data_IF_781170369462
#
_entry.id   IF_781170369462
#
_cell.length_a   1.000
_cell.length_b   1.000
_cell.length_c   1.000
_cell.angle_alpha   90.00
_cell.angle_beta   90.00
_cell.angle_gamma   90.00
#
_symmetry.space_group_name_H-M   'P 1'
#
loop_
_entity.id
_entity.type
_entity.pdbx_description
1 polymer ?
#
# COMPACT_ATOMS: atom_id res chain seq x y z
N UNK A 1 46.63 43.82 -70.02
CA UNK A 1 45.49 44.78 -70.89
C UNK A 1 44.32 44.72 -69.54
N UNK A 2 44.33 45.89 -68.76
CA UNK A 2 44.01 46.13 -67.39
C UNK A 2 43.37 45.28 -66.20
N UNK A 3 44.24 45.24 -65.47
CA UNK A 3 44.69 46.68 -64.59
C UNK A 3 43.14 46.71 -63.61
N UNK A 4 43.16 46.54 -61.99
CA UNK A 4 41.98 46.95 -61.68
C UNK A 4 41.65 46.45 -60.23
N UNK A 5 41.77 45.92 -58.81
CA UNK A 5 42.40 46.78 -57.57
C UNK A 5 41.30 46.48 -56.68
N UNK A 6 41.36 45.70 -55.77
CA UNK A 6 41.44 46.25 -53.94
C UNK A 6 40.37 45.41 -53.45
N UNK A 7 40.46 44.61 -52.35
CA UNK A 7 40.70 44.80 -51.10
C UNK A 7 41.11 44.05 -50.26
N UNK A 8 42.10 42.90 -49.82
CA UNK A 8 41.89 42.37 -48.17
C UNK A 8 41.47 42.95 -47.13
N UNK A 9 41.78 42.37 -45.89
CA UNK A 9 41.33 41.08 -45.46
C UNK A 9 40.23 41.05 -44.29
N UNK A 10 39.89 39.96 -43.47
CA UNK A 10 39.74 39.88 -41.89
C UNK A 10 39.33 38.18 -41.36
N UNK A 11 40.13 37.66 -40.93
CA UNK A 11 39.95 36.91 -39.77
C UNK A 11 39.02 35.81 -39.50
N UNK A 12 38.95 34.27 -39.05
CA UNK A 12 39.41 34.19 -37.57
C UNK A 12 39.35 32.30 -38.17
N UNK A 13 39.82 32.00 -37.20
CA UNK A 13 40.43 30.53 -37.12
C UNK A 13 39.05 29.84 -36.36
N UNK A 14 39.67 28.17 -37.17
CA UNK A 14 38.88 27.12 -36.29
C UNK A 14 38.96 25.72 -36.45
N UNK A 15 40.29 25.82 -36.23
CA UNK A 15 40.52 24.47 -35.97
C UNK A 15 40.21 23.51 -35.03
N UNK A 16 39.43 22.05 -35.46
CA UNK A 16 38.94 21.29 -34.27
C UNK A 16 39.63 19.61 -34.48
N UNK A 17 40.72 19.69 -33.90
CA UNK A 17 41.24 18.38 -33.57
C UNK A 17 40.16 17.27 -33.63
N UNK A 18 40.50 15.66 -34.40
CA UNK A 18 39.93 14.40 -33.61
C UNK A 18 40.38 13.92 -32.41
N UNK A 19 38.72 13.86 -31.86
CA UNK A 19 38.87 12.83 -30.90
C UNK A 19 38.04 11.93 -30.97
N UNK A 20 38.23 11.20 -30.16
CA UNK A 20 38.31 9.38 -30.49
C UNK A 20 37.02 9.18 -29.57
N UNK A 21 36.26 8.33 -30.56
CA UNK A 21 34.59 7.38 -30.07
C UNK A 21 35.31 6.67 -29.18
N UNK A 22 35.21 6.87 -28.12
CA UNK A 22 35.71 6.01 -27.08
C UNK A 22 33.99 5.58 -26.84
N UNK A 23 33.29 4.77 -27.05
CA UNK A 23 32.30 3.86 -26.77
C UNK A 23 31.75 3.51 -25.01
N UNK A 24 31.83 4.73 -24.48
CA UNK A 24 31.81 4.42 -22.53
C UNK A 24 30.51 3.96 -23.00
N UNK A 25 30.24 2.02 -23.05
CA UNK A 25 29.13 1.68 -22.60
C UNK A 25 29.14 1.49 -20.50
N UNK A 26 28.91 3.06 -20.40
CA UNK A 26 28.91 3.16 -18.89
C UNK A 26 27.71 3.87 -18.70
N UNK A 27 26.23 3.40 -17.86
CA UNK A 27 25.39 4.38 -17.20
C UNK A 27 24.51 4.58 -17.57
N UNK A 28 23.31 3.87 -17.03
CA UNK A 28 22.30 4.38 -16.75
C UNK A 28 21.14 3.44 -16.37
N UNK A 29 20.95 2.60 -15.45
CA UNK A 29 19.82 2.14 -15.03
C UNK A 29 18.55 2.98 -14.84
N UNK A 30 18.84 4.07 -14.87
CA UNK A 30 17.42 5.40 -14.48
C UNK A 30 16.70 5.68 -15.14
N UNK A 31 16.04 4.94 -16.50
CA UNK A 31 14.67 4.96 -17.58
C UNK A 31 13.58 4.97 -17.43
N UNK A 32 13.20 4.10 -16.07
CA UNK A 32 11.99 3.93 -16.24
C UNK A 32 11.20 4.25 -14.82
N UNK A 33 10.68 5.32 -15.30
CA UNK A 33 9.71 6.21 -14.32
C UNK A 33 8.84 4.74 -13.53
N UNK A 34 7.69 5.65 -12.79
CA UNK A 34 7.08 5.05 -11.97
C UNK A 34 5.72 4.88 -12.65
N UNK A 35 5.14 3.34 -12.60
CA UNK A 35 4.32 2.59 -13.23
C UNK A 35 3.20 2.76 -12.50
N UNK A 36 2.07 3.27 -12.57
CA UNK A 36 0.52 2.87 -11.57
C UNK A 36 0.38 1.43 -11.42
N UNK A 37 -0.18 0.92 -10.20
CA UNK A 37 -0.31 -0.76 -10.01
C UNK A 37 -1.57 -0.55 -9.03
N UNK A 38 -2.50 -1.61 -8.99
CA UNK A 38 -3.35 -1.80 -7.86
C UNK A 38 -2.74 -3.07 -6.81
N UNK A 39 -2.40 -2.52 -5.74
CA UNK A 39 -2.16 -4.05 -5.05
C UNK A 39 -3.26 -4.64 -4.51
N UNK A 40 -3.57 -5.63 -4.11
CA UNK A 40 -4.66 -6.44 -3.35
C UNK A 40 -4.39 -6.08 -2.01
N UNK A 41 -5.81 -5.57 -1.04
CA UNK A 41 -5.19 -5.60 0.53
C UNK A 41 -5.85 -7.36 0.69
N UNK A 42 -4.93 -7.87 1.91
CA UNK A 42 -5.36 -8.92 2.27
C UNK A 42 -6.09 -9.22 3.80
N UNK A 43 -6.49 -10.45 3.04
CA UNK A 43 -7.99 -10.86 4.34
C UNK A 43 -7.05 -11.60 4.96
N UNK A 44 -6.73 -11.95 6.16
CA UNK A 44 -6.32 -13.12 7.28
C UNK A 44 -7.38 -13.67 7.90
N UNK A 45 -8.32 -14.31 7.42
CA UNK A 45 -9.33 -15.26 7.79
C UNK A 45 -8.67 -16.06 8.67
N UNK A 46 -8.88 -16.56 9.76
CA UNK A 46 -7.97 -17.11 11.22
C UNK A 46 -7.68 -18.45 10.63
N UNK A 47 -6.16 -18.73 10.44
CA UNK A 47 -5.22 -20.03 9.82
C UNK A 47 -4.50 -19.01 9.01
N UNK A 48 -2.78 -19.64 8.74
CA UNK A 48 -2.29 -19.93 7.76
C UNK A 48 -2.54 -19.00 6.62
N UNK A 49 -3.58 -19.15 5.94
CA UNK A 49 -4.15 -19.12 4.38
C UNK A 49 -4.50 -17.25 4.78
N UNK A 50 -3.71 -16.58 3.84
CA UNK A 50 -3.58 -15.16 3.38
C UNK A 50 -4.77 -15.30 2.10
N UNK A 51 -5.64 -14.28 2.28
CA UNK A 51 -6.93 -14.11 0.74
C UNK A 51 -6.40 -12.65 0.43
N UNK A 52 -5.93 -12.81 -0.89
CA UNK A 52 -5.85 -11.40 -1.24
C UNK A 52 -7.09 -10.98 -2.21
N UNK A 53 -7.63 -9.81 -1.53
CA UNK A 53 -9.32 -9.07 -1.84
C UNK A 53 -8.81 -8.34 -3.63
N UNK A 54 -10.06 -7.97 -3.86
CA UNK A 54 -10.25 -6.97 -5.03
C UNK A 54 -10.44 -5.58 -4.32
N UNK A 55 -10.24 -5.54 -2.98
CA UNK A 55 -10.23 -3.95 -2.76
C UNK A 55 -8.57 -3.73 -2.59
N UNK A 56 -8.48 -2.92 -3.45
CA UNK A 56 -7.09 -2.31 -3.89
C UNK A 56 -6.87 -1.48 -3.62
N UNK A 57 -5.44 -1.30 -2.97
CA UNK A 57 -5.04 0.41 -2.95
C UNK A 57 -3.98 0.29 -4.41
N UNK A 58 -4.10 1.81 -4.72
CA UNK A 58 -3.43 2.01 -5.56
C UNK A 58 -2.27 2.69 -5.66
N UNK A 59 -0.90 2.66 -5.85
CA UNK A 59 0.57 2.61 -5.69
C UNK A 59 0.97 3.02 -7.05
N UNK A 60 2.03 3.81 -7.13
CA UNK A 60 2.97 3.82 -7.94
C UNK A 60 4.73 3.19 -8.36
N UNK A 61 4.29 2.23 -8.75
CA UNK A 61 5.45 1.23 -8.61
C UNK A 61 6.66 1.96 -9.69
N UNK A 62 7.75 1.35 -8.89
CA UNK A 62 9.83 1.47 -9.96
C UNK A 62 10.04 0.11 -9.81
N UNK A 63 10.77 -0.45 -10.48
CA UNK A 63 11.60 -1.40 -10.54
C UNK A 63 12.84 -1.25 -11.20
N UNK A 64 13.98 -2.11 -10.46
CA UNK A 64 15.26 -1.68 -10.96
C UNK A 64 15.79 -2.83 -11.23
N UNK A 65 16.26 -2.81 -12.62
CA UNK A 65 17.08 -4.11 -12.93
C UNK A 65 18.33 -4.42 -13.04
N UNK A 66 19.17 -3.08 -11.90
CA UNK A 66 21.05 -3.45 -10.58
C UNK A 66 20.10 -3.00 -9.97
N UNK A 67 20.10 -4.53 -9.06
CA UNK A 67 19.56 -4.16 -7.50
C UNK A 67 20.46 -3.43 -6.90
N UNK A 68 22.00 -2.90 -7.43
CA UNK A 68 23.27 -2.12 -6.51
C UNK A 68 22.78 -0.69 -6.64
N UNK A 69 21.80 -0.36 -7.68
CA UNK A 69 21.74 0.91 -8.06
C UNK A 69 22.09 2.38 -7.05
N UNK A 70 21.94 1.75 -5.61
CA UNK A 70 21.54 3.00 -5.12
C UNK A 70 23.19 2.80 -4.09
N UNK A 71 23.73 1.91 -4.20
CA UNK A 71 25.25 1.89 -3.51
C UNK A 71 26.46 2.84 -4.73
N UNK A 72 25.69 2.92 -5.68
CA UNK A 72 26.70 3.57 -6.97
C UNK A 72 26.23 5.43 -6.33
N UNK A 73 27.11 6.46 -7.11
CA UNK A 73 26.69 7.42 -7.32
C UNK A 73 25.24 7.97 -8.61
N UNK A 74 24.16 8.68 -7.50
CA UNK A 74 23.51 8.94 -8.61
C UNK A 74 23.46 9.34 -9.89
N UNK A 75 23.30 8.45 -11.35
CA UNK A 75 23.11 8.91 -12.43
C UNK A 75 22.31 10.11 -12.50
N UNK A 76 22.73 10.92 -13.94
CA UNK A 76 20.92 12.23 -14.64
C UNK A 76 20.48 11.64 -14.41
N UNK A 77 19.66 10.53 -14.30
CA UNK A 77 17.77 10.06 -14.34
C UNK A 77 17.94 9.76 -13.24
N UNK A 78 18.45 9.77 -12.38
CA UNK A 78 18.15 8.97 -10.99
C UNK A 78 16.88 10.64 -10.44
N UNK A 79 15.67 10.19 -9.85
CA UNK A 79 14.61 11.08 -9.54
C UNK A 79 15.02 11.51 -7.80
N UNK A 80 14.42 12.34 -7.50
CA UNK A 80 14.72 13.31 -6.14
C UNK A 80 14.38 12.02 -4.86
N UNK A 81 13.82 10.52 -4.82
CA UNK A 81 13.58 10.20 -3.64
C UNK A 81 15.20 9.42 -3.88
N UNK A 82 15.31 8.59 -5.17
CA UNK A 82 16.57 8.28 -5.17
C UNK A 82 17.74 8.62 -4.91
N UNK A 83 17.98 9.63 -5.63
CA UNK A 83 19.11 10.80 -4.49
C UNK A 83 19.29 10.47 -2.96
N UNK A 84 17.98 10.64 -2.94
CA UNK A 84 17.54 10.94 -1.43
C UNK A 84 18.55 9.57 -0.62
N UNK A 85 17.89 8.64 -0.95
CA UNK A 85 18.51 7.06 -0.86
C UNK A 85 20.00 7.52 -0.74
N UNK A 86 20.69 7.35 -1.76
CA UNK A 86 21.65 7.07 -2.11
C UNK A 86 22.88 8.13 -0.83
N UNK A 87 22.20 9.35 -0.45
CA UNK A 87 22.92 10.25 0.20
C UNK A 87 23.04 9.39 1.69
N UNK A 88 21.15 8.98 2.17
CA UNK A 88 20.94 8.93 3.46
C UNK A 88 21.85 7.43 3.90
N UNK A 89 21.89 6.58 2.77
CA UNK A 89 22.91 5.41 2.71
C UNK A 89 24.12 5.55 3.32
N UNK A 90 24.68 6.65 2.36
CA UNK A 90 26.48 7.14 2.38
C UNK A 90 26.26 7.90 3.38
N UNK A 91 26.09 8.62 3.97
CA UNK A 91 25.78 9.05 5.55
C UNK A 91 25.71 8.38 6.85
N UNK A 92 24.93 7.12 6.72
CA UNK A 92 24.47 6.55 7.42
C UNK A 92 25.90 5.06 8.17
N UNK A 93 26.20 4.82 6.70
CA UNK A 93 27.40 4.06 6.31
C UNK A 93 29.12 4.53 6.63
N UNK A 94 28.74 6.21 7.10
CA UNK A 94 29.89 6.75 7.07
C UNK A 94 29.92 7.29 8.86
N UNK A 95 28.55 7.07 9.57
CA UNK A 95 28.60 7.31 10.81
C UNK A 95 27.95 9.23 10.56
N UNK A 96 27.69 9.67 9.94
CA UNK A 96 27.79 11.26 9.84
C UNK A 96 26.33 11.94 10.28
N UNK A 97 25.89 11.22 12.06
CA UNK A 97 24.82 11.84 12.40
C UNK A 97 23.97 13.58 11.84
N UNK A 98 25.30 14.52 11.82
CA UNK A 98 24.19 15.47 11.34
C UNK A 98 24.41 15.62 9.95
N UNK A 99 24.82 14.99 8.76
CA UNK A 99 23.98 14.58 7.51
C UNK A 99 23.00 14.05 7.26
N UNK A 100 22.81 12.63 8.49
CA UNK A 100 21.61 12.41 8.35
C UNK A 100 20.46 13.34 8.98
N UNK A 101 20.51 13.43 9.80
CA UNK A 101 19.62 14.68 10.57
C UNK A 101 19.39 15.73 9.25
N UNK A 102 20.26 16.65 8.82
CA UNK A 102 20.30 17.02 7.72
C UNK A 102 19.16 16.91 6.30
N UNK A 103 19.35 15.41 6.10
CA UNK A 103 18.70 14.48 5.48
C UNK A 103 16.88 14.07 5.63
N UNK A 104 17.12 14.67 7.32
CA UNK A 104 15.74 14.25 7.77
C UNK A 104 14.64 14.83 8.02
N UNK A 105 13.52 14.63 7.83
CA UNK A 105 12.27 15.80 7.55
C UNK A 105 12.13 16.63 9.21
N UNK A 106 12.03 17.53 9.00
CA UNK A 106 12.31 18.71 9.93
C UNK A 106 11.31 18.51 10.75
N UNK A 107 9.51 18.15 10.93
CA UNK A 107 9.10 17.59 11.65
C UNK A 107 9.46 15.99 12.62
N UNK A 108 9.75 15.14 11.95
CA UNK A 108 10.22 14.22 12.58
C UNK A 108 11.87 14.20 13.73
N UNK A 109 12.39 15.52 12.64
CA UNK A 109 14.28 15.96 13.79
C UNK A 109 13.39 16.68 14.97
N UNK A 110 12.31 16.78 14.80
CA UNK A 110 11.59 17.75 16.30
C UNK A 110 12.14 16.99 17.67
N UNK A 111 12.22 15.78 17.64
CA UNK A 111 12.96 15.14 18.85
C UNK A 111 14.32 14.83 19.46
N UNK A 112 15.37 15.29 19.46
CA UNK A 112 16.40 15.06 19.36
C UNK A 112 16.58 13.78 19.92
N UNK A 113 16.26 13.50 21.50
CA UNK A 113 16.38 11.92 21.86
C UNK A 113 16.08 11.35 21.23
N UNK A 114 14.51 11.24 20.59
CA UNK A 114 13.61 10.38 19.84
C UNK A 114 14.49 9.87 18.22
N UNK A 115 15.34 11.03 17.69
CA UNK A 115 16.06 11.39 16.38
C UNK A 115 17.33 10.09 17.08
N UNK A 116 18.19 10.30 17.82
CA UNK A 116 19.03 9.83 18.29
C UNK A 116 19.05 8.43 18.48
N UNK A 117 18.32 7.83 19.28
CA UNK A 117 17.59 6.65 19.48
C UNK A 117 17.70 5.83 18.18
N UNK A 118 16.79 6.35 16.81
CA UNK A 118 16.81 6.10 16.17
C UNK A 118 17.77 5.52 15.01
N UNK A 119 18.44 6.60 14.78
CA UNK A 119 20.05 7.19 14.53
C UNK A 119 21.23 5.99 15.12
N UNK A 120 20.97 5.79 16.32
CA UNK A 120 21.86 4.30 16.85
C UNK A 120 22.02 3.70 16.29
N UNK A 121 20.14 3.03 16.76
CA UNK A 121 19.48 1.82 16.32
C UNK A 121 20.05 1.58 14.70
N UNK A 122 19.83 2.21 13.69
CA UNK A 122 20.18 2.51 12.17
C UNK A 122 21.57 2.09 12.09
N UNK A 123 22.35 2.98 12.74
CA UNK A 123 24.33 2.53 12.54
C UNK A 123 24.29 1.39 13.35
N UNK A 124 24.26 0.76 14.35
CA UNK A 124 24.22 -0.50 15.38
C UNK A 124 23.90 -1.64 14.07
N UNK A 125 22.32 -1.38 13.57
CA UNK A 125 22.22 -2.25 12.80
C UNK A 125 22.69 -2.92 11.30
N UNK A 126 23.46 -1.82 10.67
CA UNK A 126 23.90 -1.79 9.79
C UNK A 126 25.51 -2.59 9.74
N UNK A 127 25.81 -2.75 10.97
CA UNK A 127 26.93 -3.01 11.77
C UNK A 127 26.58 -4.72 11.71
N UNK A 128 25.29 -5.29 11.82
CA UNK A 128 24.83 -6.58 11.52
C UNK A 128 23.95 -7.21 10.46
N UNK A 129 23.82 -6.32 9.94
CA UNK A 129 23.13 -6.75 8.21
C UNK A 129 23.84 -6.10 6.92
N UNK A 130 23.95 -6.40 6.26
CA UNK A 130 24.37 -5.64 4.97
C UNK A 130 23.09 -5.52 4.04
N UNK A 131 23.03 -4.34 3.84
CA UNK A 131 22.26 -3.62 2.72
C UNK A 131 22.62 -4.63 1.24
N UNK A 132 21.74 -5.80 1.53
CA UNK A 132 21.48 -6.38 -0.44
C UNK A 132 20.93 -5.20 -1.02
N UNK A 133 20.47 -5.95 -2.20
CA UNK A 133 19.71 -4.92 -3.67
C UNK A 133 18.35 -4.51 -3.37
N UNK A 134 18.06 -3.25 -3.74
CA UNK A 134 16.87 -2.65 -3.38
C UNK A 134 16.32 -2.53 -5.02
N UNK A 135 15.33 -3.44 -4.97
CA UNK A 135 14.72 -4.11 -6.78
C UNK A 135 13.29 -3.32 -6.57
N UNK A 136 12.56 -2.86 -5.70
CA UNK A 136 11.36 -2.42 -5.92
C UNK A 136 11.40 -1.52 -4.55
N UNK A 137 10.59 0.01 -5.58
CA UNK A 137 10.43 1.14 -4.83
C UNK A 137 8.93 1.42 -4.99
N UNK A 138 8.31 1.97 -4.18
CA UNK A 138 6.57 2.18 -4.14
C UNK A 138 6.06 3.44 -3.55
N UNK A 139 5.51 4.64 -4.28
CA UNK A 139 4.55 5.49 -3.56
C UNK A 139 3.59 5.30 -3.72
N UNK A 140 3.36 5.61 -2.17
CA UNK A 140 1.72 6.20 -1.45
C UNK A 140 1.22 7.46 -1.36
N UNK A 141 0.71 7.79 -2.16
CA UNK A 141 0.80 9.37 -2.25
C UNK A 141 2.42 10.30 -2.14
N UNK A 142 2.95 10.98 -1.89
CA UNK A 142 3.56 11.85 -1.15
C UNK A 142 4.54 10.74 -0.91
N UNK A 143 4.71 9.67 0.18
CA UNK A 143 5.76 8.75 0.06
C UNK A 143 6.16 7.71 -0.26
N UNK A 144 7.42 7.41 -0.48
CA UNK A 144 7.93 6.61 -1.76
C UNK A 144 8.93 5.95 -0.79
N UNK A 145 8.71 4.45 -0.43
CA UNK A 145 9.50 3.33 -0.10
C UNK A 145 10.00 2.40 -0.92
N UNK A 146 11.50 2.40 -0.33
CA UNK A 146 12.31 1.27 -1.18
C UNK A 146 12.60 0.26 -0.66
N UNK A 147 11.96 -0.94 -1.02
CA UNK A 147 12.00 -2.11 -0.61
C UNK A 147 13.38 -3.21 -1.07
N UNK A 148 14.45 -3.62 0.22
CA UNK A 148 15.48 -3.62 -0.55
C UNK A 148 15.98 -5.35 0.67
N UNK A 149 16.78 -6.44 0.15
CA UNK A 149 16.93 -7.56 0.19
C UNK A 149 17.93 -6.66 1.73
N UNK A 150 18.19 -7.38 2.77
CA UNK A 150 18.94 -7.34 3.95
C UNK A 150 19.55 -8.96 4.17
N UNK A 151 20.69 -8.48 4.62
CA UNK A 151 21.15 -10.25 4.90
C UNK A 151 21.82 -10.06 6.26
N UNK A 152 21.48 -10.84 6.87
CA UNK A 152 21.33 -10.56 8.79
C UNK A 152 22.91 -11.70 9.11
N UNK A 153 23.98 -11.15 9.63
CA UNK A 153 25.04 -12.12 9.92
C UNK A 153 24.75 -13.12 11.01
N UNK A 154 25.05 -14.47 10.54
CA UNK A 154 24.86 -15.61 11.01
C UNK A 154 23.42 -16.16 10.87
N UNK A 155 22.16 -15.73 9.83
CA UNK A 155 21.49 -16.27 9.12
C UNK A 155 21.39 -16.35 7.53
N UNK A 156 21.30 -17.96 7.27
CA UNK A 156 21.14 -18.15 5.92
C UNK A 156 20.29 -17.25 5.01
N UNK A 157 20.59 -16.71 3.84
CA UNK A 157 19.67 -16.03 3.19
C UNK A 157 19.19 -14.36 3.37
N UNK A 158 19.18 -13.56 2.52
CA UNK A 158 18.81 -12.55 2.41
C UNK A 158 17.49 -12.31 2.52
N UNK A 159 16.87 -11.28 3.03
CA UNK A 159 14.98 -11.08 3.87
C UNK A 159 14.49 -9.98 3.22
N UNK A 160 13.36 -9.33 2.82
CA UNK A 160 12.97 -8.36 2.68
C UNK A 160 12.84 -7.58 3.60
N UNK A 161 13.28 -6.11 4.13
CA UNK A 161 13.10 -5.17 4.68
C UNK A 161 12.50 -3.78 3.39
N UNK A 162 11.65 -2.65 4.09
CA UNK A 162 12.00 -1.59 4.11
C UNK A 162 12.55 -0.65 5.26
N UNK A 163 13.24 -0.04 5.19
CA UNK A 163 13.88 0.46 6.18
C UNK A 163 13.79 1.74 6.00
N UNK A 164 13.99 2.22 4.62
CA UNK A 164 13.64 3.89 3.99
C UNK A 164 13.06 3.85 3.32
N UNK A 165 11.81 4.89 3.93
CA UNK A 165 10.72 5.36 3.97
C UNK A 165 11.75 7.01 3.28
N UNK A 166 10.54 8.12 2.46
CA UNK A 166 10.78 9.31 2.20
C UNK A 166 9.23 9.98 1.97
N UNK A 167 9.34 11.11 2.09
CA UNK A 167 8.19 12.01 2.12
C UNK A 167 8.50 13.36 0.89
N UNK A 168 8.23 13.60 0.11
CA UNK A 168 8.00 14.23 -0.99
C UNK A 168 6.80 15.97 -0.76
N UNK A 169 7.73 16.91 -0.18
CA UNK A 169 6.78 18.03 0.21
C UNK A 169 6.32 18.35 -0.90
N UNK A 170 5.48 19.82 -1.25
CA UNK A 170 4.93 20.34 -2.20
C UNK A 170 6.11 21.14 -2.61
N UNK A 171 6.97 21.69 -1.92
CA UNK A 171 8.21 22.20 -2.69
C UNK A 171 9.47 21.29 -3.57
N UNK A 172 8.86 20.32 -3.49
CA UNK A 172 9.72 18.82 -4.36
C UNK A 172 10.53 18.47 -3.84
N UNK A 173 10.99 18.83 -2.87
CA UNK A 173 12.42 18.42 -1.60
C UNK A 173 11.95 17.09 -0.85
N UNK A 174 12.48 16.41 -1.23
CA UNK A 174 12.29 14.81 -0.51
C UNK A 174 13.09 14.64 0.88
N UNK A 175 12.45 14.02 2.07
CA UNK A 175 13.22 13.96 3.41
C UNK A 175 13.45 12.71 3.69
N UNK A 176 13.73 12.35 4.42
CA UNK A 176 13.84 10.65 4.67
C UNK A 176 13.44 10.88 6.27
N UNK A 177 12.65 9.83 6.22
CA UNK A 177 11.54 9.49 7.63
C UNK A 177 12.15 8.48 8.29
N UNK A 178 12.93 8.81 9.25
CA UNK A 178 13.52 8.38 10.19
C UNK A 178 12.98 7.85 11.55
N UNK A 179 11.67 7.74 11.31
CA UNK A 179 10.71 6.33 11.79
C UNK A 179 9.26 5.75 10.83
N UNK A 180 9.68 4.69 11.21
CA UNK A 180 8.91 4.13 9.93
C UNK A 180 7.13 4.54 10.12
N UNK A 181 6.79 4.92 8.89
CA UNK A 181 5.27 5.53 8.25
C UNK A 181 4.49 4.62 9.79
N UNK A 182 3.30 5.33 10.33
CA UNK A 182 2.13 4.49 10.94
C UNK A 182 0.91 4.47 10.14
N UNK A 183 1.30 5.17 9.44
CA UNK A 183 -0.06 5.54 8.23
C UNK A 183 -0.23 3.61 7.79
N UNK A 184 -2.19 3.88 7.46
CA UNK A 184 -2.46 2.33 6.98
C UNK A 184 -2.05 2.40 5.67
N UNK A 185 -1.84 2.88 4.66
CA UNK A 185 -1.32 2.80 3.52
C UNK A 185 0.30 2.17 3.32
N UNK A 186 0.82 2.77 4.16
CA UNK A 186 2.63 1.55 4.35
C UNK A 186 2.32 0.31 4.75
N UNK A 187 1.12 0.67 5.85
CA UNK A 187 1.38 -0.78 6.64
C UNK A 187 0.62 -2.34 5.65
N UNK A 188 -0.48 -1.66 4.71
CA UNK A 188 -0.60 -2.39 3.99
C UNK A 188 -0.13 -2.79 2.33
N UNK A 189 1.02 -1.63 2.24
CA UNK A 189 1.42 -1.83 1.44
C UNK A 189 2.59 -3.11 1.73
N UNK A 190 3.13 -2.96 2.93
CA UNK A 190 3.90 -3.86 3.70
C UNK A 190 3.20 -4.96 3.74
N UNK A 191 2.15 -5.57 4.00
CA UNK A 191 1.90 -6.44 4.49
C UNK A 191 1.66 -7.45 3.43
N UNK A 192 0.79 -6.73 2.29
CA UNK A 192 0.87 -7.52 0.60
C UNK A 192 2.13 -8.00 -0.07
N UNK A 193 3.32 -6.97 0.33
CA UNK A 193 4.61 -7.20 -0.33
C UNK A 193 4.91 -8.39 0.22
N UNK A 194 5.75 -8.39 1.38
CA UNK A 194 5.75 -9.70 2.33
C UNK A 194 4.72 -10.86 2.10
N UNK A 195 3.92 -11.18 1.54
CA UNK A 195 3.09 -12.24 1.80
C UNK A 195 3.64 -13.35 0.78
N UNK A 196 2.73 -14.30 0.36
CA UNK A 196 3.14 -15.23 -0.48
C UNK A 196 2.60 -14.39 -2.19
N UNK A 197 1.54 -13.49 -2.22
CA UNK A 197 0.88 -12.70 -3.50
C UNK A 197 1.92 -11.85 -3.50
N UNK A 198 2.84 -11.03 -2.70
CA UNK A 198 3.73 -10.23 -2.96
C UNK A 198 4.83 -10.36 -3.61
N UNK A 199 6.08 -9.37 -3.64
CA UNK A 199 7.50 -9.81 -4.21
C UNK A 199 8.17 -10.33 -3.43
N UNK A 200 7.90 -10.51 -1.96
CA UNK A 200 8.70 -11.44 -1.57
C UNK A 200 8.76 -13.15 -1.31
N UNK A 201 7.31 -12.90 -1.74
CA UNK A 201 6.97 -14.48 -2.03
C UNK A 201 6.97 -14.93 -3.12
N UNK A 202 6.97 -14.63 -4.18
CA UNK A 202 7.17 -15.13 -5.75
C UNK A 202 7.65 -13.87 -6.76
N UNK A 203 8.27 -14.32 -7.89
CA UNK A 203 8.84 -13.20 -8.57
C UNK A 203 7.68 -12.28 -9.33
N UNK A 204 6.66 -13.08 -10.08
CA UNK A 204 5.13 -12.35 -10.31
C UNK A 204 4.31 -12.08 -9.31
N UNK A 205 4.64 -10.77 -8.80
CA UNK A 205 3.51 -10.39 -7.36
C UNK A 205 2.04 -10.30 -8.13
N UNK A 206 1.30 -10.45 -7.34
CA UNK A 206 -0.20 -10.15 -8.18
C UNK A 206 -0.80 -9.01 -7.42
N UNK A 207 -1.43 -8.77 -8.70
CA UNK A 207 -1.92 -6.89 -8.91
C UNK A 207 -3.41 -7.31 -8.92
N UNK A 208 -3.85 -6.04 -8.67
CA UNK A 208 -5.44 -6.36 -9.13
C UNK A 208 -5.76 -5.92 -10.33
N UNK A 209 -6.37 -6.87 -11.46
CA UNK A 209 -6.63 -6.34 -12.45
C UNK A 209 -8.03 -5.42 -12.02
N UNK A 210 -7.41 -4.33 -12.81
CA UNK A 210 -8.11 -3.13 -13.13
C UNK A 210 -9.11 -2.88 -14.36
N UNK A 211 -8.47 -4.20 -15.45
CA UNK A 211 -9.63 -3.52 -16.80
C UNK A 211 -11.04 -4.09 -16.62
N UNK A 212 -11.22 -5.33 -15.83
CA UNK A 212 -12.56 -5.59 -15.75
C UNK A 212 -14.01 -5.02 -14.77
N UNK A 213 -13.15 -3.76 -14.00
CA UNK A 213 -13.43 -2.66 -12.95
C UNK A 213 -14.05 -1.83 -13.44
N UNK A 214 -13.98 -1.07 -14.73
CA UNK A 214 -13.86 0.10 -14.60
C UNK A 214 -15.48 1.00 -14.86
N UNK A 215 -16.73 -0.06 -14.39
CA UNK A 215 -17.69 0.00 -14.13
C UNK A 215 -18.19 0.67 -12.59
N UNK A 216 -17.56 0.23 -11.48
CA UNK A 216 -18.32 0.34 -10.18
C UNK A 216 -16.82 0.71 -9.31
N UNK A 217 -16.37 1.53 -9.73
CA UNK A 217 -14.81 1.78 -8.54
C UNK A 217 -15.36 3.34 -7.51
N UNK A 218 -15.02 2.62 -6.19
CA UNK A 218 -15.23 3.89 -5.11
C UNK A 218 -13.50 3.66 -4.99
N UNK A 219 -13.19 5.28 -4.84
CA UNK A 219 -12.22 5.40 -3.97
C UNK A 219 -11.96 6.13 -2.46
N UNK A 220 -11.68 5.43 -1.54
CA UNK A 220 -11.29 6.07 0.15
C UNK A 220 -10.33 6.66 -0.03
N UNK A 221 -9.84 7.70 0.33
CA UNK A 221 -8.83 8.46 0.81
C UNK A 221 -8.29 7.71 2.27
N UNK A 222 -6.85 6.99 2.09
CA UNK A 222 -6.87 6.32 3.72
C UNK A 222 -6.03 7.74 4.46
N UNK A 223 -6.82 7.71 5.57
CA UNK A 223 -6.29 9.10 6.34
C UNK A 223 -5.34 8.93 7.27
N UNK A 224 -4.54 9.69 7.28
CA UNK A 224 -3.46 8.94 8.68
C UNK A 224 -4.24 9.55 9.77
N UNK A 225 -3.37 8.72 11.08
CA UNK A 225 -3.81 8.99 12.83
C UNK A 225 -3.67 10.24 12.82
N UNK A 226 -3.94 10.79 14.13
CA UNK A 226 -4.39 11.99 14.60
C UNK A 226 -2.97 13.19 14.47
N UNK A 227 -1.94 12.17 15.04
CA UNK A 227 -0.45 12.37 15.44
C UNK A 227 0.01 13.14 14.05
N UNK A 228 -0.21 12.03 12.86
CA UNK A 228 0.07 12.56 11.53
C UNK A 228 -0.59 13.65 10.78
N UNK A 229 -1.70 13.56 11.21
CA UNK A 229 -2.84 14.58 10.35
C UNK A 229 -2.52 16.16 10.65
N UNK A 230 -1.66 16.16 12.03
CA UNK A 230 -1.36 17.73 12.25
C UNK A 230 0.43 18.02 11.34
N UNK A 231 1.11 16.68 11.35
CA UNK A 231 1.91 17.02 9.87
C UNK A 231 1.48 16.73 8.68
N UNK A 232 0.35 16.18 8.22
CA UNK A 232 -0.10 16.28 6.91
C UNK A 232 -0.36 17.32 6.34
N UNK A 233 -1.44 17.99 7.60
CA UNK A 233 -1.89 19.90 7.73
C UNK A 233 -1.15 20.48 7.21
N UNK A 234 0.51 20.67 7.99
CA UNK A 234 1.59 21.16 7.80
C UNK A 234 2.31 21.08 6.27
N UNK A 235 1.91 19.56 5.47
CA UNK A 235 2.71 19.63 4.35
C UNK A 235 2.14 19.86 3.14
N UNK A 236 0.84 20.66 3.50
CA UNK A 236 -0.38 21.30 2.43
C UNK A 236 -0.76 19.70 1.47
N UNK A 237 -1.74 19.83 0.17
CA UNK A 237 -1.95 19.18 -0.91
C UNK A 237 -1.62 18.18 -1.10
N UNK A 238 -1.12 16.94 -1.13
CA UNK A 238 -0.90 15.74 -1.56
C UNK A 238 -2.11 15.13 -2.20
N UNK A 239 -1.72 14.22 -3.22
CA UNK A 239 -2.56 12.89 -3.30
C UNK A 239 -2.63 12.10 -2.21
N UNK A 240 -3.28 11.99 -1.29
CA UNK A 240 -3.40 10.56 -0.55
C UNK A 240 -3.52 9.02 -1.30
N UNK A 241 -3.02 8.30 -0.41
CA UNK A 241 -2.70 7.14 -0.93
C UNK A 241 -4.68 6.70 -0.48
N UNK A 242 -4.94 5.97 -1.32
CA UNK A 242 -6.24 5.87 -1.52
C UNK A 242 -6.69 4.12 -1.86
N UNK A 243 -7.79 3.33 -1.50
CA UNK A 243 -8.68 2.28 -2.09
C UNK A 243 -9.43 2.44 -3.00
N UNK A 244 -9.03 1.35 -4.14
CA UNK A 244 -10.21 1.45 -5.02
C UNK A 244 -11.15 0.38 -4.45
N UNK A 245 -12.45 0.50 -4.14
CA UNK A 245 -13.15 -0.31 -4.02
C UNK A 245 -13.96 -0.91 -5.15
N UNK A 246 -13.85 -2.03 -5.77
CA UNK A 246 -14.48 -2.67 -6.98
C UNK A 246 -15.74 -3.75 -6.65
N UNK A 247 -17.18 -3.34 -6.56
CA UNK A 247 -17.75 -3.99 -6.20
C UNK A 247 -19.06 -4.41 -7.14
N UNK A 248 -20.18 -4.60 -6.62
CA UNK A 248 -21.44 -4.51 -6.89
C UNK A 248 -22.67 -4.29 -5.68
N UNK A 249 -23.55 -3.29 -6.07
CA UNK A 249 -24.71 -3.00 -5.95
C UNK A 249 -25.83 -4.43 -5.44
N UNK A 250 -26.35 -5.07 -4.65
CA UNK A 250 -26.57 -6.38 -4.21
C UNK A 250 -28.24 -6.05 -4.92
N UNK A 251 -28.39 -6.75 -5.72
CA UNK A 251 -30.14 -6.58 -6.83
C UNK A 251 -30.01 -6.55 -7.65
N UNK A 252 -28.98 -6.05 -8.82
CA UNK A 252 -28.08 -5.70 -9.77
C UNK A 252 -28.13 -7.04 -10.92
N UNK A 253 -28.99 -8.35 -10.29
CA UNK A 253 -28.73 -9.52 -10.82
C UNK A 253 -29.13 -10.66 -9.99
N UNK A 254 -28.89 -12.08 -10.62
CA UNK A 254 -28.73 -12.82 -9.79
C UNK A 254 -27.97 -12.91 -8.52
N UNK A 255 -28.55 -13.83 -7.16
CA UNK A 255 -27.84 -13.11 -5.93
C UNK A 255 -26.72 -13.88 -5.69
N UNK A 256 -25.40 -13.80 -5.42
CA UNK A 256 -23.93 -14.86 -5.17
C UNK A 256 -23.98 -15.47 -4.13
N UNK A 257 -23.45 -16.64 -4.49
CA UNK A 257 -23.46 -17.66 -3.14
C UNK A 257 -23.36 -17.19 -2.01
N UNK A 258 -22.95 -15.93 -1.69
CA UNK A 258 -22.39 -15.20 -0.55
C UNK A 258 -23.79 -14.45 0.16
N UNK A 259 -24.03 -13.60 -1.01
CA UNK A 259 -25.73 -13.23 -0.52
C UNK A 259 -26.30 -14.00 -0.15
N UNK A 260 -26.45 -15.25 -0.68
CA UNK A 260 -27.70 -16.37 -0.12
C UNK A 260 -27.18 -17.07 0.94
N UNK A 261 -25.74 -16.89 1.25
CA UNK A 261 -25.13 -17.56 2.44
C UNK A 261 -25.59 -16.68 3.57
N UNK A 262 -25.30 -15.18 3.47
CA UNK A 262 -26.32 -14.44 4.11
C UNK A 262 -27.38 -14.60 4.55
N UNK A 263 -28.26 -14.60 3.61
CA UNK A 263 -29.71 -14.34 3.76
C UNK A 263 -30.32 -15.48 4.80
N UNK A 264 -29.52 -17.15 4.42
CA UNK A 264 -29.40 -18.39 5.18
C UNK A 264 -29.19 -17.81 7.01
N UNK A 265 -27.78 -16.75 6.93
CA UNK A 265 -27.73 -16.84 8.34
C UNK A 265 -28.85 -15.62 9.04
N UNK A 266 -29.00 -14.98 8.49
CA UNK A 266 -30.19 -13.72 8.58
C UNK A 266 -31.82 -14.42 9.10
N UNK A 267 -32.05 -15.19 8.16
CA UNK A 267 -33.50 -16.25 8.20
C UNK A 267 -33.00 -17.18 9.67
N UNK A 268 -31.89 -17.83 9.64
CA UNK A 268 -31.41 -18.50 11.06
C UNK A 268 -31.87 -17.60 12.08
N UNK A 269 -30.92 -16.22 12.42
CA UNK A 269 -31.12 -15.55 13.50
C UNK A 269 -32.41 -15.23 13.60
N UNK A 270 -33.35 -14.69 12.79
CA UNK A 270 -34.48 -14.29 13.11
C UNK A 270 -35.86 -15.87 13.71
N UNK A 271 -35.04 -17.27 13.80
CA UNK A 271 -35.50 -17.96 14.11
C UNK A 271 -35.02 -19.06 15.55
N UNK A 272 -33.74 -17.51 16.34
CA UNK A 272 -32.75 -18.10 17.24
C UNK A 272 -31.87 -19.28 16.92
N UNK A 273 -31.86 -19.63 15.11
CA UNK A 273 -31.18 -20.84 14.98
C UNK A 273 -29.58 -21.28 14.90
N UNK A 274 -28.73 -21.01 16.18
CA UNK A 274 -27.46 -20.69 16.24
C UNK A 274 -27.00 -21.95 15.67
N UNK A 275 -27.66 -23.51 15.29
CA UNK A 275 -26.61 -24.36 14.82
C UNK A 275 -26.32 -24.45 13.39
N UNK A 276 -27.26 -23.81 12.66
CA UNK A 276 -27.65 -23.34 11.59
C UNK A 276 -26.29 -22.09 11.01
N UNK A 277 -26.20 -20.77 12.04
CA UNK A 277 -25.09 -19.82 12.16
C UNK A 277 -23.85 -20.31 12.25
N UNK A 278 -24.22 -21.53 13.31
CA UNK A 278 -22.94 -21.98 13.54
C UNK A 278 -22.12 -22.93 12.42
N UNK A 279 -23.15 -23.30 11.75
CA UNK A 279 -22.77 -24.29 10.80
C UNK A 279 -21.98 -23.28 9.38
N UNK A 280 -22.62 -22.48 9.42
CA UNK A 280 -22.81 -21.17 8.14
C UNK A 280 -20.68 -20.49 8.56
N UNK A 281 -20.76 -20.61 10.16
CA UNK A 281 -19.26 -19.80 10.42
C UNK A 281 -17.99 -20.99 10.14
N UNK A 282 -16.70 -20.20 10.68
CA UNK A 282 -15.91 -20.90 10.96
C UNK A 282 -15.98 -21.25 12.04
N UNK A 283 -14.69 -22.57 12.53
CA UNK A 283 -14.95 -23.07 13.77
C UNK A 283 -14.62 -21.82 15.17
N UNK A 284 -13.85 -20.98 14.79
CA UNK A 284 -13.65 -19.61 15.85
C UNK A 284 -14.19 -18.66 15.76
N UNK A 285 -15.26 -18.28 14.91
CA UNK A 285 -16.18 -17.76 14.62
C UNK A 285 -17.27 -18.17 15.28
N UNK A 286 -18.05 -19.16 15.39
CA UNK A 286 -18.76 -20.30 16.07
C UNK A 286 -18.25 -20.40 17.81
N UNK A 287 -16.57 -20.30 18.29
CA UNK A 287 -16.64 -20.45 19.30
C UNK A 287 -17.28 -18.32 19.89
N UNK A 288 -16.68 -17.71 19.02
CA UNK A 288 -16.79 -16.42 19.43
C UNK A 288 -18.56 -16.18 19.53
N UNK A 289 -19.45 -16.57 18.44
CA UNK A 289 -20.58 -16.44 18.59
C UNK A 289 -20.97 -16.98 20.24
N UNK A 290 -20.53 -18.29 20.53
CA UNK A 290 -20.99 -18.50 22.04
C UNK A 290 -20.05 -18.09 23.09
N UNK A 291 -19.28 -16.86 22.76
CA UNK A 291 -18.79 -16.09 23.90
C UNK A 291 -19.92 -15.34 24.75
N UNK A 292 -20.39 -14.81 23.66
CA UNK A 292 -21.32 -13.52 23.82
C UNK A 292 -22.09 -14.46 25.34
N UNK A 293 -21.69 -13.17 26.32
CA UNK A 293 -21.89 -13.77 27.87
C UNK A 293 -23.03 -13.85 28.27
N UNK A 294 -24.24 -13.28 27.42
CA UNK A 294 -26.08 -13.11 27.86
C UNK A 294 -26.59 -13.44 27.36
N UNK A 295 -27.59 -14.55 27.52
CA UNK A 295 -28.53 -14.91 26.63
C UNK A 295 -29.46 -13.65 26.01
N UNK A 296 -29.81 -12.41 26.79
CA UNK A 296 -30.14 -10.77 26.66
C UNK A 296 -29.31 -10.75 25.38
N UNK A 297 -27.89 -10.52 25.28
CA UNK A 297 -26.89 -9.95 24.33
C UNK A 297 -27.17 -10.55 23.16
N UNK A 298 -27.41 -11.94 23.26
CA UNK A 298 -27.35 -12.71 22.33
C UNK A 298 -28.61 -12.89 21.19
N UNK A 299 -29.52 -12.70 22.14
CA UNK A 299 -31.26 -12.40 21.63
C UNK A 299 -31.32 -10.73 20.50
N UNK A 300 -30.34 -10.02 21.68
CA UNK A 300 -30.70 -8.72 21.09
C UNK A 300 -29.09 -8.89 19.26
N UNK A 301 -28.44 -9.50 19.82
CA UNK A 301 -27.34 -9.78 18.82
C UNK A 301 -28.75 -10.12 17.21
N UNK A 302 -28.45 -11.37 17.90
CA UNK A 302 -29.63 -12.15 16.39
C UNK A 302 -30.65 -11.76 16.42
N UNK A 303 -31.21 -10.76 16.89
CA UNK A 303 -32.51 -9.77 16.26
C UNK A 303 -32.31 -8.83 15.58
N UNK A 304 -31.02 -8.27 15.59
CA UNK A 304 -30.27 -7.27 14.93
C UNK A 304 -29.89 -7.91 13.78
N UNK A 305 -28.61 -9.34 13.65
CA UNK A 305 -28.82 -9.55 12.42
C UNK A 305 -29.82 -10.22 11.52
N UNK A 306 -31.18 -10.27 12.15
CA UNK A 306 -32.21 -10.97 10.59
C UNK A 306 -32.85 -9.99 10.60
N UNK A 307 -32.68 -8.50 11.05
CA UNK A 307 -33.23 -7.34 10.45
C UNK A 307 -32.03 -7.28 8.99
N UNK A 308 -30.95 -6.96 9.03
CA UNK A 308 -30.17 -6.71 8.24
C UNK A 308 -30.19 -6.60 6.69
N UNK A 309 -29.91 -6.12 6.12
CA UNK A 309 -29.91 -6.30 4.34
C UNK A 309 -28.62 -5.89 3.64
N UNK A 310 -28.27 -6.91 3.05
CA UNK A 310 -27.08 -6.78 1.93
C UNK A 310 -27.34 -6.08 0.99
N UNK A 311 -26.35 -4.88 1.04
CA UNK A 311 -26.75 -3.71 -0.18
C UNK A 311 -25.25 -3.83 -0.46
N UNK A 312 -24.36 -3.90 -0.42
CA UNK A 312 -23.02 -3.96 -1.28
C UNK A 312 -22.33 -5.19 -1.40
N UNK A 313 -21.92 -5.47 -2.58
CA UNK A 313 -20.70 -6.59 -1.82
C UNK A 313 -19.48 -6.22 -3.00
N UNK A 314 -19.23 -6.24 -2.06
CA UNK A 314 -17.04 -6.21 -2.75
C UNK A 314 -16.48 -7.92 -3.13
N UNK A 315 -17.17 -7.99 -4.09
CA UNK A 315 -16.44 -9.79 -4.48
C UNK A 315 -14.87 -9.82 -4.46
N UNK A 316 -14.07 -10.61 -3.32
CA UNK A 316 -12.92 -10.69 -3.11
C UNK A 316 -12.61 -11.87 -3.97
N UNK A 317 -12.79 -12.39 -4.82
CA UNK A 317 -12.47 -14.11 -5.48
C UNK A 317 -12.62 -15.20 -4.25
N UNK A 318 -11.89 -15.43 -3.68
CA UNK A 318 -11.96 -16.73 -2.52
C UNK A 318 -12.29 -15.59 -1.38
N UNK A 319 -12.28 -14.25 -1.14
CA UNK A 319 -12.74 -13.96 0.27
C UNK A 319 -14.50 -12.73 -0.71
N UNK A 320 -15.07 -12.41 0.25
CA UNK A 320 -16.17 -11.23 -0.02
C UNK A 320 -16.40 -10.32 1.17
N UNK A 321 -16.57 -9.24 0.83
CA UNK A 321 -17.23 -8.50 2.06
C UNK A 321 -18.30 -7.80 1.71
N UNK A 322 -19.42 -8.09 2.30
CA UNK A 322 -20.85 -7.84 2.32
C UNK A 322 -21.04 -6.79 3.33
N UNK A 323 -21.70 -5.57 2.67
CA UNK A 323 -21.75 -4.35 3.62
C UNK A 323 -23.84 -4.55 3.60
N UNK A 324 -23.79 -4.82 5.18
CA UNK A 324 -25.33 -5.21 5.45
C UNK A 324 -25.79 -3.96 5.89
N UNK A 325 -27.01 -3.54 5.98
CA UNK A 325 -27.55 -2.40 6.97
C UNK A 325 -28.86 -2.71 7.85
N UNK A 326 -28.41 -2.73 9.01
CA UNK A 326 -29.23 -1.80 10.07
C UNK A 326 -30.06 -1.06 10.52
N UNK A 327 -30.04 -0.85 11.64
CA UNK A 327 -29.58 0.57 12.25
C UNK A 327 -28.31 1.77 11.91
N UNK A 328 -26.88 0.59 10.94
CA UNK A 328 -26.19 1.28 10.75
C UNK A 328 -25.77 0.61 9.76
N UNK A 329 -24.67 0.57 8.75
CA UNK A 329 -24.03 0.11 7.82
C UNK A 329 -22.64 -0.75 8.21
N UNK A 330 -22.96 -2.35 8.03
CA UNK A 330 -21.78 -3.10 8.80
C UNK A 330 -21.48 -3.83 7.73
N UNK A 331 -19.94 -4.18 7.88
CA UNK A 331 -19.20 -5.22 6.85
C UNK A 331 -19.11 -6.43 7.75
N UNK A 332 -19.70 -7.56 7.19
CA UNK A 332 -19.77 -8.54 7.31
C UNK A 332 -18.36 -9.49 6.15
N UNK A 333 -17.69 -10.25 6.54
CA UNK A 333 -16.69 -11.02 6.05
C UNK A 333 -16.82 -12.43 5.93
N UNK A 334 -16.62 -12.37 3.87
CA UNK A 334 -17.01 -14.02 3.54
C UNK A 334 -15.86 -14.80 3.05
N UNK A 335 -15.00 -16.00 3.55
CA UNK A 335 -14.22 -17.00 2.78
C UNK A 335 -14.49 -18.24 2.04
N UNK A 336 -13.98 -18.15 1.12
CA UNK A 336 -13.96 -19.76 0.48
C UNK A 336 -13.55 -20.53 1.13
N UNK A 337 -14.04 -21.86 1.92
CA UNK A 337 -13.45 -23.08 2.53
C UNK A 337 -13.97 -24.29 2.20
N UNK A 338 -12.72 -24.98 1.42
CA UNK A 338 -13.46 -26.11 0.23
C UNK A 338 -14.01 -25.34 -0.99
N UNK A 339 -14.74 -25.99 -1.14
CA UNK A 339 -16.35 -25.73 -1.98
C UNK A 339 -17.40 -25.00 -1.90
N UNK A 340 -17.39 -24.48 -0.37
CA UNK A 340 -18.45 -23.65 -0.02
C UNK A 340 -17.89 -22.13 0.65
N UNK A 341 -19.01 -20.93 1.10
CA UNK A 341 -18.48 -20.25 1.53
C UNK A 341 -18.75 -19.93 2.97
N UNK A 342 -17.53 -19.14 4.03
CA UNK A 342 -18.23 -19.45 5.75
C UNK A 342 -18.02 -17.95 5.67
N UNK A 343 -19.01 -17.51 7.19
CA UNK A 343 -18.85 -16.42 7.61
C UNK A 343 -17.81 -16.57 8.84
N UNK A 344 -16.55 -14.95 8.50
CA UNK A 344 -15.68 -15.48 9.07
C UNK A 344 -15.73 -14.13 9.91
N UNK A 345 -15.96 -14.32 11.58
CA UNK A 345 -16.33 -13.35 12.63
C UNK A 345 -14.52 -12.18 12.63
N UNK A 346 -14.47 -12.04 11.91
CA UNK A 346 -13.24 -10.58 12.54
C UNK A 346 -13.56 -10.02 13.51
N UNK A 347 -13.13 -10.69 15.04
CA UNK A 347 -13.04 -10.10 16.11
C UNK A 347 -11.54 -9.60 16.54
N UNK A 348 -10.79 -10.12 15.69
CA UNK A 348 -9.79 -9.15 15.65
C UNK A 348 -9.34 -8.26 14.96
N UNK A 349 -8.83 -6.85 15.27
CA UNK A 349 -8.70 -5.77 14.90
C UNK A 349 -7.34 -5.92 14.28
N UNK A 350 -7.75 -6.28 13.35
CA UNK A 350 -6.72 -7.01 12.20
C UNK A 350 -6.50 -5.61 11.57
N UNK A 351 -4.94 -4.85 10.22
CA UNK A 351 -5.06 -3.68 9.55
C UNK A 351 -6.27 -3.85 8.72
N UNK A 352 -6.98 -4.63 8.16
CA UNK A 352 -8.21 -4.66 6.94
C UNK A 352 -9.50 -4.40 7.83
N UNK A 353 -9.58 -4.47 8.90
CA UNK A 353 -10.65 -4.17 10.38
C UNK A 353 -10.59 -2.48 10.85
N UNK A 354 -9.16 -2.22 10.98
CA UNK A 354 -9.17 -0.34 10.70
C UNK A 354 -9.63 0.34 9.18
N UNK A 355 -9.53 -0.19 8.24
CA UNK A 355 -10.31 0.68 7.06
C UNK A 355 -12.12 0.48 6.81
N UNK A 356 -12.12 -0.74 6.89
CA UNK A 356 -13.67 -1.56 7.22
C UNK A 356 -14.68 -0.71 8.18
N UNK A 357 -13.65 -0.34 9.50
CA UNK A 357 -14.26 0.87 10.80
C UNK A 357 -14.26 2.30 10.71
N UNK A 358 -13.50 2.26 9.42
CA UNK A 358 -13.65 4.17 9.27
C UNK A 358 -15.20 4.55 8.45
N UNK A 359 -15.52 5.30 9.74
CA UNK A 359 -16.83 5.58 9.35
C UNK A 359 -17.58 6.59 7.99
N UNK A 360 -16.61 6.76 7.20
CA UNK A 360 -16.45 7.07 5.95
C UNK A 360 -17.26 5.90 5.07
N UNK A 361 -16.50 4.77 5.35
CA UNK A 361 -17.31 3.78 4.34
C UNK A 361 -18.72 3.40 5.10
N UNK A 362 -18.83 3.10 6.13
CA UNK A 362 -20.17 2.99 6.44
C UNK A 362 -21.15 4.06 5.97
N UNK A 363 -20.83 5.18 5.73
CA UNK A 363 -21.18 6.28 5.40
C UNK A 363 -21.61 6.28 4.19
N UNK A 364 -20.70 6.01 3.33
CA UNK A 364 -20.95 5.91 2.06
C UNK A 364 -21.81 4.29 1.17
N UNK A 365 -21.25 3.41 1.85
CA UNK A 365 -22.18 2.34 1.65
C UNK A 365 -24.18 2.71 2.38
N UNK A 366 -23.95 3.42 3.61
CA UNK A 366 -25.37 4.01 3.83
C UNK A 366 -25.76 4.98 2.60
N UNK A 367 -25.03 5.82 2.04
CA UNK A 367 -25.77 6.60 0.91
C UNK A 367 -26.60 5.75 -0.25
N UNK A 368 -27.08 6.66 -1.13
CA UNK A 368 -28.15 6.39 -2.10
C UNK A 368 -27.62 5.68 -3.45
N UNK A 369 -26.25 6.63 -3.38
CA UNK A 369 -25.28 6.62 -4.76
C UNK A 369 -24.02 6.95 -4.32
N UNK A 370 -23.27 5.96 -3.45
CA UNK A 370 -21.61 5.84 -3.31
C UNK A 370 -20.78 5.61 -4.72
N UNK A 371 -21.33 5.22 -5.67
CA UNK A 371 -21.16 5.17 -7.34
C UNK A 371 -21.27 5.91 -7.91
N UNK A 372 -21.27 7.30 -7.92
CA UNK A 372 -22.03 8.06 -8.61
C UNK A 372 -20.93 8.74 -9.88
N UNK A 373 -19.93 8.03 -9.89
CA UNK A 373 -19.14 7.66 -11.74
C UNK A 373 -19.59 6.85 -12.97
N UNK A 374 -20.93 6.52 -11.60
CA UNK A 374 -21.63 5.39 -12.69
C UNK A 374 -22.79 5.67 -13.80
N UNK A 375 -23.31 7.34 -13.49
CA UNK A 375 -23.82 7.91 -14.23
C UNK A 375 -22.85 9.10 -15.12
N UNK A 376 -22.57 8.37 -16.33
CA UNK A 376 -22.04 9.28 -17.40
C UNK A 376 -21.16 8.20 -18.59
N UNK A 377 -21.45 7.47 -19.11
CA UNK A 377 -21.71 7.24 -20.27
C UNK A 377 -22.52 6.18 -21.18
#
# INVERSE_FOLDING_TARGET
MELIVHSSPSRYLLATVAAAIVLLESGGAFAAGFTARAVPMLLHPYDDKVIPTTVCMEVAERRYDDPDWFAKAAGPGADAAERSLISVVAALRAGERGRVLALSDPEHGRDPAQFDSQYTAFVQQLKFFRLGGVQYAYRLGTVTVFFMKIEVAGKAGARWASPFAFDTHPDGRVWFLPYRPTDLGFMLLKDWFNSEFGPAGQPSPRYCDTKGASGARFLLPLNSPPGEKAIAAARGPGPAPALAFFGRQVGAGAPTPVVQLFEKIAAAAGRNDLSTIVAATTADGASQLNEIRSAEDRKRFLADLAKRRPTFLADLGDAAVLYTRGSDVEPMYFAKYGTGWKWVNISVVNINSRVFGQEIMLKQAAAPQPFTALRER
#
